data_IF_791176129854
#
_entry.id   IF_791176129854
#
_cell.length_a   1.000
_cell.length_b   1.000
_cell.length_c   1.000
_cell.angle_alpha   90.00
_cell.angle_beta   90.00
_cell.angle_gamma   90.00
#
_symmetry.space_group_name_H-M   'P 1'
#
loop_
_entity.id
_entity.type
_entity.pdbx_description
1 polymer ?
#
# COMPACT_ATOMS: atom_id res chain seq x y z
N UNK A 1 13.87 2.32 -16.01
CA UNK A 1 12.68 1.91 -14.89
C UNK A 1 13.14 0.57 -14.14
N UNK A 2 13.20 0.82 -13.16
CA UNK A 2 13.16 -0.11 -12.29
C UNK A 2 12.53 -1.21 -12.49
N UNK A 3 12.29 -2.56 -12.86
CA UNK A 3 11.43 -3.34 -12.73
C UNK A 3 11.02 -4.35 -12.11
N UNK A 4 11.43 -4.07 -10.33
CA UNK A 4 11.53 -5.04 -9.34
C UNK A 4 11.07 -4.01 -8.47
N UNK A 5 10.07 -2.93 -8.86
CA UNK A 5 8.89 -3.02 -7.36
C UNK A 5 8.31 -3.23 -7.42
N UNK A 6 6.81 -3.69 -7.01
CA UNK A 6 5.59 -4.27 -6.99
C UNK A 6 4.57 -3.75 -7.56
N UNK A 7 4.59 -2.05 -8.07
CA UNK A 7 3.99 -1.24 -8.66
C UNK A 7 4.18 -1.50 -10.37
N UNK A 8 5.85 -1.82 -10.43
CA UNK A 8 6.11 -2.36 -11.75
C UNK A 8 5.79 -3.47 -12.35
N UNK A 9 5.53 -4.66 -10.95
CA UNK A 9 5.26 -5.95 -11.54
C UNK A 9 4.23 -5.86 -11.48
N UNK A 10 2.80 -5.11 -10.69
CA UNK A 10 1.85 -5.68 -11.50
C UNK A 10 1.26 -4.50 -12.75
N UNK A 11 1.90 -3.82 -13.09
CA UNK A 11 1.64 -2.83 -13.90
C UNK A 11 2.26 -4.22 -15.45
N UNK A 12 3.34 -4.57 -14.99
CA UNK A 12 3.32 -5.66 -16.27
C UNK A 12 2.81 -6.93 -16.39
N UNK A 13 2.45 -7.29 -15.48
CA UNK A 13 1.12 -8.18 -15.04
C UNK A 13 -0.28 -7.93 -16.06
N UNK A 14 -0.55 -6.88 -15.52
CA UNK A 14 -1.91 -6.71 -16.01
C UNK A 14 -1.89 -6.33 -17.39
N UNK A 15 -0.86 -5.69 -17.74
CA UNK A 15 -0.75 -5.66 -19.35
C UNK A 15 -0.58 -7.34 -20.55
N UNK A 16 0.21 -7.44 -19.59
CA UNK A 16 0.00 -9.25 -20.21
C UNK A 16 -1.01 -10.04 -19.71
N UNK A 17 -1.76 -9.96 -18.99
CA UNK A 17 -2.99 -10.90 -18.69
C UNK A 17 -4.19 -10.53 -19.83
N UNK A 18 -4.27 -8.93 -19.91
CA UNK A 18 -5.43 -8.09 -20.61
C UNK A 18 -4.53 -8.74 -22.39
N UNK A 19 -3.60 -7.99 -22.65
CA UNK A 19 -3.42 -8.75 -23.77
C UNK A 19 -3.73 -10.07 -24.35
N UNK A 20 -3.57 -10.95 -23.21
CA UNK A 20 -3.07 -12.28 -23.85
C UNK A 20 -4.79 -12.53 -23.87
N UNK A 21 -5.74 -11.86 -23.28
CA UNK A 21 -7.07 -12.23 -23.07
C UNK A 21 -7.96 -11.71 -24.43
N UNK A 22 -7.65 -10.19 -24.63
CA UNK A 22 -7.82 -9.73 -26.22
C UNK A 22 -7.18 -9.52 -27.24
N UNK A 23 -5.77 -10.79 -27.45
CA UNK A 23 -5.94 -10.75 -29.10
C UNK A 23 -5.98 -12.26 -29.04
N UNK A 24 -6.59 -12.84 -30.11
CA UNK A 24 -7.11 -14.48 -30.34
C UNK A 24 -5.53 -14.73 -31.02
N UNK A 25 -4.90 -14.44 -31.41
CA UNK A 25 -3.86 -14.98 -31.92
C UNK A 25 -2.75 -15.49 -30.51
N UNK A 26 -2.47 -14.37 -29.52
CA UNK A 26 -1.68 -14.68 -28.29
C UNK A 26 -2.11 -15.52 -27.83
N UNK A 27 -3.85 -15.79 -27.32
CA UNK A 27 -4.41 -16.92 -26.86
C UNK A 27 -3.94 -18.07 -27.05
N UNK A 28 -4.22 -18.20 -28.32
CA UNK A 28 -4.14 -19.76 -29.51
C UNK A 28 -2.45 -19.76 -29.08
N UNK A 29 -1.56 -19.22 -28.76
CA UNK A 29 -0.25 -19.46 -28.63
C UNK A 29 -0.03 -19.77 -27.44
N UNK A 30 -0.45 -19.06 -26.17
CA UNK A 30 -0.49 -19.11 -24.90
C UNK A 30 -1.40 -20.23 -24.43
N UNK A 31 -2.24 -20.91 -24.88
CA UNK A 31 -2.45 -22.38 -25.07
C UNK A 31 -1.48 -23.27 -24.89
N UNK A 32 -0.93 -23.29 -26.17
CA UNK A 32 0.40 -24.46 -26.34
C UNK A 32 1.02 -24.32 -25.25
N UNK A 33 1.34 -23.18 -24.50
CA UNK A 33 2.13 -23.15 -23.15
C UNK A 33 1.36 -23.99 -22.11
N UNK A 34 0.09 -23.54 -22.05
CA UNK A 34 -0.87 -24.29 -21.04
C UNK A 34 -1.21 -23.10 -19.84
N UNK A 35 -1.47 -22.04 -20.68
CA UNK A 35 -2.08 -20.65 -20.52
C UNK A 35 -3.53 -20.55 -21.00
N UNK A 36 -4.02 -21.62 -20.59
CA UNK A 36 -5.36 -21.34 -21.50
C UNK A 36 -6.34 -19.99 -20.56
N UNK A 37 -7.36 -19.58 -21.51
CA UNK A 37 -8.45 -18.57 -21.09
C UNK A 37 -8.83 -18.72 -19.27
N UNK A 38 -9.20 -20.17 -19.43
CA UNK A 38 -9.24 -20.44 -17.39
C UNK A 38 -8.08 -19.74 -16.66
N UNK A 39 -6.76 -20.20 -16.73
CA UNK A 39 -5.75 -19.94 -16.14
C UNK A 39 -5.35 -18.34 -16.13
N UNK A 40 -5.75 -18.16 -17.50
CA UNK A 40 -5.29 -15.91 -17.75
C UNK A 40 -6.27 -15.41 -16.78
N UNK A 41 -7.64 -16.29 -16.35
CA UNK A 41 -8.55 -15.76 -15.89
C UNK A 41 -8.63 -15.64 -14.09
N UNK A 42 -7.85 -16.79 -14.05
CA UNK A 42 -7.03 -16.79 -12.46
C UNK A 42 -6.17 -15.90 -12.14
N UNK A 43 -5.17 -15.67 -13.32
CA UNK A 43 -4.10 -14.73 -13.23
C UNK A 43 -4.78 -13.53 -12.89
N UNK A 44 -5.59 -12.83 -13.39
CA UNK A 44 -6.31 -11.46 -13.68
C UNK A 44 -6.81 -11.40 -11.86
N UNK A 45 -7.66 -12.77 -11.60
CA UNK A 45 -8.03 -12.75 -10.38
C UNK A 45 -7.16 -12.13 -9.16
N UNK A 46 -5.64 -13.46 -9.44
CA UNK A 46 -4.57 -12.54 -8.75
C UNK A 46 -4.45 -11.33 -8.62
N UNK A 47 -4.46 -10.71 -9.38
CA UNK A 47 -3.92 -9.05 -9.86
C UNK A 47 -4.75 -8.36 -9.36
N UNK A 48 -5.86 -8.64 -9.25
CA UNK A 48 -6.94 -7.78 -8.65
C UNK A 48 -6.53 -7.71 -7.15
N UNK A 49 -6.45 -9.12 -6.65
CA UNK A 49 -6.56 -8.96 -5.21
C UNK A 49 -5.20 -8.44 -4.78
N UNK A 50 -4.16 -8.96 -5.42
CA UNK A 50 -2.62 -8.44 -5.02
C UNK A 50 -2.59 -6.70 -5.34
N UNK A 51 -3.30 -5.83 -6.16
CA UNK A 51 -3.64 -5.16 -6.39
C UNK A 51 -4.08 -4.10 -5.19
N UNK A 52 -5.50 -4.34 -4.99
CA UNK A 52 -6.19 -4.32 -3.91
C UNK A 52 -5.61 -4.10 -2.43
N UNK A 53 -4.95 -5.32 -2.35
CA UNK A 53 -3.96 -5.46 -1.07
C UNK A 53 -2.84 -3.79 -0.92
N UNK A 54 -2.42 -4.03 -2.06
CA UNK A 54 -1.33 -2.96 -2.27
C UNK A 54 -1.90 -1.25 -1.80
N UNK A 55 -3.23 -1.69 -2.63
CA UNK A 55 -3.89 -0.11 -1.91
C UNK A 55 -4.04 0.19 -0.43
N UNK A 56 -4.84 -1.27 -0.25
CA UNK A 56 -4.71 -0.59 1.48
C UNK A 56 -3.73 -1.08 2.35
N UNK A 57 -2.20 -1.69 1.94
CA UNK A 57 -1.35 -1.67 2.54
C UNK A 57 -0.93 0.34 2.49
N UNK A 58 -1.01 0.80 1.45
CA UNK A 58 -0.76 2.10 1.31
C UNK A 58 -1.35 3.60 1.77
N UNK A 59 -2.50 2.67 1.99
CA UNK A 59 -3.45 3.76 3.19
C UNK A 59 -2.75 3.73 4.49
N UNK A 60 -2.87 2.21 4.80
CA UNK A 60 -2.71 1.73 5.96
C UNK A 60 -1.67 2.27 6.76
N UNK A 61 -0.17 2.32 5.89
CA UNK A 61 0.94 3.05 6.14
C UNK A 61 0.54 4.71 6.52
N UNK A 62 0.06 5.52 5.53
CA UNK A 62 -0.12 6.82 5.55
C UNK A 62 -1.02 6.88 7.14
N UNK A 63 -1.87 6.44 7.49
CA UNK A 63 -2.61 6.31 8.39
C UNK A 63 -2.20 6.24 9.96
N UNK A 64 -0.69 4.99 9.90
CA UNK A 64 0.15 5.14 10.50
C UNK A 64 0.80 6.39 10.44
N UNK A 65 1.48 6.48 9.86
CA UNK A 65 1.91 8.07 9.68
C UNK A 65 1.77 9.04 10.62
N UNK A 66 0.51 9.44 10.06
CA UNK A 66 -0.39 10.45 10.29
C UNK A 66 -0.67 10.28 12.20
N UNK A 67 -0.92 8.95 12.51
CA UNK A 67 -1.84 8.69 13.79
C UNK A 67 -0.14 9.36 14.60
N UNK A 68 0.94 8.62 14.24
CA UNK A 68 1.76 8.97 15.22
C UNK A 68 2.73 10.19 15.20
N UNK A 69 2.52 11.23 14.14
CA UNK A 69 2.78 12.54 13.98
C UNK A 69 2.01 13.35 14.82
N UNK A 70 0.34 12.89 15.21
CA UNK A 70 -0.56 13.36 15.51
C UNK A 70 -0.52 13.40 17.68
N UNK A 71 0.06 11.91 17.25
CA UNK A 71 0.09 11.62 18.71
C UNK A 71 1.67 12.43 19.34
N UNK A 72 2.43 12.19 18.56
CA UNK A 72 3.66 12.78 19.06
C UNK A 72 3.76 14.51 19.38
N UNK A 73 2.86 15.33 18.99
CA UNK A 73 2.86 16.52 18.59
C UNK A 73 1.61 17.22 19.97
N UNK A 74 0.63 16.08 19.76
CA UNK A 74 0.04 16.18 21.15
C UNK A 74 0.30 15.76 22.28
N UNK A 75 0.94 14.79 22.67
CA UNK A 75 2.16 14.59 23.52
C UNK A 75 3.46 15.64 24.50
N UNK A 76 3.48 16.81 23.12
CA UNK A 76 4.65 17.62 22.88
C UNK A 76 4.11 18.73 23.48
N UNK A 77 2.80 18.74 22.95
CA UNK A 77 2.08 19.92 23.52
C UNK A 77 1.31 19.84 25.35
N UNK A 78 1.14 18.54 25.41
CA UNK A 78 0.65 18.27 26.51
C UNK A 78 1.85 18.72 27.33
N UNK A 79 2.82 18.09 27.15
CA UNK A 79 4.12 18.02 28.13
C UNK A 79 4.56 19.53 28.79
N UNK A 80 4.81 20.48 27.17
CA UNK A 80 4.76 21.88 27.40
C UNK A 80 4.08 22.63 28.43
N UNK A 81 2.60 22.45 28.59
CA UNK A 81 1.52 22.92 29.31
C UNK A 81 1.86 22.21 30.68
N UNK A 82 1.99 21.30 31.21
CA UNK A 82 2.37 20.51 32.28
C UNK A 82 3.69 20.53 32.89
N UNK A 83 4.70 21.08 32.01
CA UNK A 83 5.70 21.91 32.67
C UNK A 83 5.27 23.00 33.34
N UNK A 84 4.95 23.94 32.55
CA UNK A 84 4.53 25.19 32.71
C UNK A 84 3.84 25.40 34.46
N UNK A 85 2.79 24.29 34.46
CA UNK A 85 2.20 23.99 36.21
C UNK A 85 3.18 23.63 37.00
N UNK A 86 4.28 22.88 36.82
CA UNK A 86 5.31 22.05 37.38
C UNK A 86 6.26 23.24 37.98
N UNK A 87 6.64 24.19 37.10
CA UNK A 87 7.48 25.50 36.88
C UNK A 87 7.17 26.46 38.73
N UNK A 88 5.38 26.77 38.17
CA UNK A 88 4.22 27.61 39.26
C UNK A 88 4.49 26.95 40.52
N UNK A 89 4.28 25.14 40.55
CA UNK A 89 4.05 24.70 41.47
C UNK A 89 5.36 24.79 42.36
N UNK A 90 6.27 24.89 41.60
CA UNK A 90 7.69 24.69 42.41
C UNK A 90 8.08 26.11 43.05
N UNK A 91 7.59 27.25 42.66
CA UNK A 91 8.16 28.75 43.43
C UNK A 91 6.46 28.79 44.55
N UNK A 92 5.67 27.81 44.16
CA UNK A 92 4.59 28.21 45.12
C UNK A 92 4.88 27.30 46.78
N UNK A 93 5.91 26.20 46.15
CA UNK A 93 5.59 25.08 47.45
C UNK A 93 7.56 25.58 47.91
N UNK A 94 7.71 26.89 47.56
CA UNK A 94 9.04 27.26 48.58
C UNK A 94 8.95 28.37 49.36
#
# INVERSE_FOLDING_TARGET
MNNNTLESQLLFAQNAIVNALNYEEMKNLLAEFGYNEARLQEGMQLYETASALQLKQQKEYGDQFTATDTLNTTKAQANREYMKHVKIARIAAR
#
